data_IF_226872803368
#
_entry.id   IF_226872803368
#
_cell.length_a   1.000
_cell.length_b   1.000
_cell.length_c   1.000
_cell.angle_alpha   90.00
_cell.angle_beta   90.00
_cell.angle_gamma   90.00
#
_symmetry.space_group_name_H-M   'P 1'
#
loop_
_entity.id
_entity.type
_entity.pdbx_description
1 polymer ?
#
# COMPACT_ATOMS: atom_id res chain seq x y z
N UNK A 1 2.36 -16.68 12.66
CA UNK A 1 2.80 -16.05 11.73
C UNK A 1 2.64 -14.53 11.05
N UNK A 2 1.00 -14.11 11.66
CA UNK A 2 0.24 -13.03 11.44
C UNK A 2 1.43 -12.24 12.30
N UNK A 3 2.05 -12.12 13.41
CA UNK A 3 2.50 -11.25 14.48
C UNK A 3 3.75 -11.14 13.93
N UNK A 4 4.66 -11.81 13.04
CA UNK A 4 5.63 -12.01 12.11
C UNK A 4 5.63 -11.01 11.08
N UNK A 5 4.85 -11.21 10.42
CA UNK A 5 4.36 -9.93 9.47
C UNK A 5 4.26 -8.62 9.48
N UNK A 6 3.49 -8.52 10.70
CA UNK A 6 3.18 -7.58 11.39
C UNK A 6 5.01 -6.78 11.68
N UNK A 7 5.83 -7.33 12.04
CA UNK A 7 7.10 -6.64 12.70
C UNK A 7 7.61 -6.27 11.52
N UNK A 8 7.37 -7.48 10.32
CA UNK A 8 8.09 -6.88 8.57
C UNK A 8 7.70 -5.74 8.29
N UNK A 9 6.22 -5.45 7.99
CA UNK A 9 5.46 -4.42 7.56
C UNK A 9 5.95 -3.21 8.23
N UNK A 10 6.56 -3.20 9.53
CA UNK A 10 6.68 -2.40 10.60
C UNK A 10 8.14 -1.92 10.12
N UNK A 11 9.27 -2.68 9.77
CA UNK A 11 10.42 -2.58 9.60
C UNK A 11 10.39 -2.29 8.08
N UNK A 12 10.53 -3.01 6.95
CA UNK A 12 9.96 -2.79 5.55
C UNK A 12 9.12 -1.34 4.91
N UNK A 13 8.39 -0.70 5.63
CA UNK A 13 7.64 0.13 5.56
C UNK A 13 6.33 -0.41 4.70
N UNK A 14 5.90 1.00 3.63
CA UNK A 14 5.43 1.12 2.76
C UNK A 14 5.29 0.09 1.84
N UNK A 15 6.51 -0.44 1.25
CA UNK A 15 6.54 -2.09 0.36
C UNK A 15 5.87 -3.07 1.63
N UNK A 16 6.04 -3.78 2.10
CA UNK A 16 5.85 -4.60 3.52
C UNK A 16 5.05 -5.40 2.79
N UNK A 17 3.86 -5.11 2.70
CA UNK A 17 2.50 -5.94 2.18
C UNK A 17 2.80 -6.09 1.24
N UNK A 18 2.71 -5.52 0.01
CA UNK A 18 3.64 -5.87 -1.18
C UNK A 18 4.46 -7.02 -1.61
N UNK A 19 5.54 -6.75 -0.44
CA UNK A 19 6.61 -7.64 -0.93
C UNK A 19 6.24 -8.85 0.09
N UNK A 20 5.81 -9.06 0.94
CA UNK A 20 5.37 -10.42 1.09
C UNK A 20 4.17 -11.37 0.51
N UNK A 21 3.44 -10.08 -0.20
CA UNK A 21 2.20 -10.32 -0.71
C UNK A 21 3.16 -11.03 -2.76
N UNK A 22 3.98 -11.03 -2.76
CA UNK A 22 5.12 -11.23 -3.83
C UNK A 22 5.63 -12.74 -3.47
N UNK A 23 6.15 -12.91 -2.10
CA UNK A 23 6.67 -13.99 -1.86
C UNK A 23 5.67 -15.55 -2.10
N UNK A 24 5.54 -15.26 -1.58
CA UNK A 24 4.19 -16.79 -2.38
C UNK A 24 2.87 -16.56 -1.80
N UNK A 25 1.68 -17.49 -2.67
CA UNK A 25 0.81 -17.35 -2.47
C UNK A 25 0.12 -17.52 -1.36
N UNK A 26 0.47 -18.20 -0.35
CA UNK A 26 0.03 -18.45 0.96
C UNK A 26 0.29 -17.28 1.54
N UNK A 27 1.35 -16.40 1.28
CA UNK A 27 1.40 -15.62 2.12
C UNK A 27 0.78 -14.54 2.14
N UNK A 28 0.53 -13.85 0.46
CA UNK A 28 -0.49 -13.18 -0.53
C UNK A 28 -1.79 -13.54 0.32
N UNK A 29 -1.87 -14.81 0.66
CA UNK A 29 -3.25 -15.10 1.22
C UNK A 29 -3.67 -14.78 2.40
N UNK A 30 -2.37 -14.28 3.80
CA UNK A 30 -2.41 -13.95 4.57
C UNK A 30 -2.53 -12.19 4.70
N UNK A 31 -1.41 -11.60 4.33
CA UNK A 31 -1.68 -10.39 4.11
C UNK A 31 -2.59 -9.53 3.42
N UNK A 32 -3.12 -10.22 2.38
CA UNK A 32 -4.38 -9.47 1.61
C UNK A 32 -5.75 -9.32 2.20
N UNK A 33 -5.49 -10.37 3.73
CA UNK A 33 -7.22 -10.26 4.38
C UNK A 33 -7.67 -8.97 4.81
N UNK A 34 -8.56 -8.40 4.26
CA UNK A 34 -8.82 -6.69 4.65
C UNK A 34 -8.63 -6.24 6.38
N UNK A 35 -8.83 -7.63 7.39
CA UNK A 35 -8.50 -7.11 8.52
C UNK A 35 -6.88 -6.95 8.70
N UNK A 36 -6.04 -8.33 8.01
CA UNK A 36 -4.68 -7.51 8.32
C UNK A 36 -4.34 -6.52 7.78
N UNK A 37 -4.56 -6.39 6.44
CA UNK A 37 -3.83 -5.20 5.70
C UNK A 37 -4.56 -4.13 6.44
N UNK A 38 -5.51 -3.45 7.07
CA UNK A 38 -6.20 -2.58 7.98
C UNK A 38 -5.24 -2.18 8.69
N UNK A 39 -4.91 -3.62 10.00
CA UNK A 39 -4.08 -3.62 11.33
C UNK A 39 -2.54 -3.23 10.85
N UNK A 40 -1.97 -3.82 9.83
CA UNK A 40 -0.91 -3.50 9.69
C UNK A 40 -0.84 -2.15 8.66
N UNK A 41 -1.08 -2.09 7.77
CA UNK A 41 -1.18 -0.37 7.48
C UNK A 41 -1.63 0.40 8.50
N UNK A 42 -1.79 0.23 9.25
CA UNK A 42 -2.45 1.59 9.79
C UNK A 42 -1.27 1.48 10.91
N UNK A 43 -0.86 0.36 11.45
CA UNK A 43 0.52 0.29 12.76
C UNK A 43 1.47 1.10 12.15
N UNK A 44 2.05 0.80 10.86
CA UNK A 44 2.77 1.26 9.98
C UNK A 44 2.55 3.15 9.66
N UNK A 45 1.74 3.85 9.33
CA UNK A 45 1.33 4.47 8.79
C UNK A 45 1.39 5.21 10.54
N UNK A 46 0.37 5.37 11.38
CA UNK A 46 1.14 5.74 12.81
C UNK A 46 2.22 5.81 13.52
N UNK A 47 3.30 4.62 12.73
CA UNK A 47 4.70 4.89 13.41
C UNK A 47 5.65 5.98 12.71
N UNK A 48 4.86 5.98 11.64
CA UNK A 48 5.57 7.47 10.71
C UNK A 48 5.00 8.24 11.00
N UNK A 49 3.87 8.91 11.04
CA UNK A 49 3.50 10.32 10.83
C UNK A 49 2.53 10.13 12.11
N UNK A 50 2.49 11.58 13.07
CA UNK A 50 1.96 12.15 13.77
C UNK A 50 0.82 12.49 13.57
N UNK A 51 -0.61 12.09 13.10
CA UNK A 51 -1.67 12.26 12.64
C UNK A 51 -2.03 13.21 13.32
N UNK A 52 -2.13 13.40 14.99
CA UNK A 52 -2.89 14.31 15.47
C UNK A 52 -1.92 15.91 15.18
N UNK A 53 -1.09 16.22 14.30
CA UNK A 53 -0.80 17.25 14.09
C UNK A 53 -1.15 17.85 12.74
N UNK A 54 -2.22 17.13 12.22
CA UNK A 54 -2.57 17.10 10.52
C UNK A 54 -4.21 17.72 11.11
N UNK A 55 -4.43 18.51 9.97
CA UNK A 55 -5.74 18.82 10.32
C UNK A 55 -7.14 17.28 10.20
N UNK A 56 -8.49 17.34 10.42
CA UNK A 56 -8.78 16.17 10.50
C UNK A 56 -9.15 16.21 9.12
N UNK A 57 -9.40 17.06 7.56
CA UNK A 57 -9.53 16.74 6.97
C UNK A 57 -8.23 16.23 6.05
N UNK A 58 -7.17 15.94 6.00
CA UNK A 58 -5.90 15.91 5.68
C UNK A 58 -5.89 14.36 5.95
N UNK A 59 -5.78 13.83 7.89
CA UNK A 59 -6.16 12.49 7.80
C UNK A 59 -7.75 11.71 7.04
N UNK A 60 -8.20 12.31 7.00
CA UNK A 60 -9.51 11.16 6.06
C UNK A 60 -9.31 11.42 4.51
N UNK A 61 -8.80 12.35 4.03
CA UNK A 61 -7.91 11.57 2.60
C UNK A 61 -6.73 10.59 2.73
N UNK A 62 -6.03 11.05 3.64
CA UNK A 62 -4.77 10.47 3.32
C UNK A 62 -4.39 9.52 4.58
N UNK A 63 -4.85 9.09 5.77
CA UNK A 63 -5.25 8.16 6.64
C UNK A 63 -6.30 6.68 5.89
N UNK A 64 -5.39 6.10 4.75
CA UNK A 64 -6.78 5.15 4.13
C UNK A 64 -5.79 3.66 3.93
N UNK A 65 -6.25 2.37 4.29
CA UNK A 65 -5.63 1.32 3.69
C UNK A 65 -5.00 1.20 2.46
N UNK A 66 -4.38 0.78 1.57
CA UNK A 66 -4.43 0.53 0.16
C UNK A 66 -4.55 -0.79 0.02
N UNK A 67 -4.77 -1.48 -1.00
CA UNK A 67 -5.05 -2.89 -1.89
C UNK A 67 -3.92 -3.54 -2.60
N UNK A 68 -3.37 -4.14 -2.43
CA UNK A 68 -3.04 -5.29 -3.45
C UNK A 68 -4.01 -5.66 -4.19
N UNK A 69 -3.79 -5.32 -5.60
CA UNK A 69 -4.74 -5.25 -6.73
C UNK A 69 -3.79 -5.78 -7.50
N UNK A 70 -4.68 -6.51 -8.54
CA UNK A 70 -4.06 -7.44 -9.74
C UNK A 70 -4.22 -6.72 -11.08
N UNK A 71 -3.36 -5.88 -11.69
CA UNK A 71 -3.43 -5.66 -13.05
C UNK A 71 -4.28 -5.96 -14.12
N UNK A 72 -5.21 -4.90 -14.50
CA UNK A 72 -6.37 -5.77 -15.22
C UNK A 72 -6.08 -6.14 -16.95
N UNK A 73 -4.52 -5.30 -17.21
CA UNK A 73 -4.63 -5.58 -18.56
C UNK A 73 -3.76 -7.64 -18.45
N UNK A 74 -4.66 -7.95 -19.74
CA UNK A 74 -4.46 -9.30 -19.41
C UNK A 74 -2.90 -10.08 -19.76
N UNK A 75 -2.12 -9.09 -20.59
CA UNK A 75 -0.83 -9.68 -20.47
C UNK A 75 -0.37 -9.56 -19.45
N UNK A 76 -0.62 -8.48 -18.22
CA UNK A 76 0.48 -8.39 -17.22
C UNK A 76 0.01 -9.05 -16.24
N UNK A 77 -0.97 -8.99 -15.59
CA UNK A 77 -1.85 -9.85 -14.57
C UNK A 77 -0.91 -9.35 -13.17
N UNK A 78 0.28 -8.09 -13.07
CA UNK A 78 1.36 -8.28 -11.85
C UNK A 78 0.58 -7.39 -10.69
N UNK A 79 0.45 -8.37 -8.98
CA UNK A 79 0.12 -7.66 -8.26
C UNK A 79 1.01 -6.38 -7.91
N UNK A 80 -0.05 -5.11 -7.60
CA UNK A 80 0.52 -4.22 -7.91
C UNK A 80 -0.62 -3.16 -6.26
N UNK A 81 0.70 -2.28 -6.03
CA UNK A 81 -0.09 -1.48 -4.69
C UNK A 81 -1.12 -0.09 -5.54
N UNK A 82 -2.15 -0.91 -5.13
CA UNK A 82 -3.27 0.07 -5.57
C UNK A 82 -4.05 0.81 -4.38
N UNK A 83 -3.60 1.89 -4.41
CA UNK A 83 -3.62 3.44 -3.93
C UNK A 83 -4.26 4.49 -4.68
N UNK A 84 -5.28 4.88 -3.91
CA UNK A 84 -5.94 5.98 -3.88
C UNK A 84 -5.22 6.84 -3.41
N UNK A 85 -5.86 8.53 -3.02
CA UNK A 85 -4.78 9.73 -2.76
C UNK A 85 -4.48 9.00 -1.10
N UNK A 86 -2.83 8.66 -1.25
CA UNK A 86 -2.25 8.23 -0.23
C UNK A 86 -0.53 8.72 -0.33
N UNK A 87 0.30 8.11 0.39
CA UNK A 87 1.57 8.48 0.79
C UNK A 87 2.21 7.55 0.00
N UNK A 88 3.46 8.26 -0.80
CA UNK A 88 4.39 7.82 -1.59
C UNK A 88 6.14 7.99 -1.23
N UNK A 89 6.64 7.54 -0.78
CA UNK A 89 7.86 7.31 -0.76
C UNK A 89 8.49 6.04 -0.08
N UNK A 90 10.04 5.77 0.48
CA UNK A 90 10.36 4.92 0.58
C UNK A 90 9.68 4.21 1.57
N UNK A 91 8.70 4.89 2.74
CA UNK A 91 7.88 4.46 3.64
C UNK A 91 8.89 4.23 4.74
N UNK A 92 9.94 4.20 5.51
CA UNK A 92 11.15 4.04 6.21
C UNK A 92 11.25 5.22 7.27
N UNK A 93 10.57 4.62 8.58
CA UNK A 93 10.85 5.67 9.81
C UNK A 93 11.89 6.33 9.76
N UNK A 94 11.70 7.42 9.52
CA UNK A 94 12.42 8.89 9.34
C UNK A 94 13.12 9.35 8.56
N UNK A 95 12.75 8.73 7.24
CA UNK A 95 12.71 8.90 5.60
C UNK A 95 11.27 9.84 5.44
N UNK A 96 11.59 11.17 5.82
CA UNK A 96 9.82 11.88 5.43
C UNK A 96 10.17 12.35 3.68
N UNK A 97 8.97 11.85 3.24
CA UNK A 97 8.75 11.77 1.91
C UNK A 97 6.90 12.12 2.09
N UNK A 98 6.50 13.47 0.68
CA UNK A 98 5.21 14.12 0.96
C UNK A 98 4.45 13.73 0.48
N UNK A 99 3.04 13.71 0.71
CA UNK A 99 1.38 13.41 0.51
C UNK A 99 1.18 13.46 -0.69
N UNK A 100 1.29 12.88 -2.03
CA UNK A 100 0.81 13.22 -3.29
C UNK A 100 0.91 11.65 -4.31
N UNK A 101 -0.39 11.35 -4.62
CA UNK A 101 -1.09 11.63 -5.92
C UNK A 101 -2.53 10.86 -6.26
N UNK A 102 -3.47 10.83 -7.04
CA UNK A 102 -4.70 10.64 -7.52
C UNK A 102 -4.01 9.49 -8.25
N UNK A 103 -4.82 8.07 -7.99
CA UNK A 103 -4.95 7.08 -8.92
C UNK A 103 -5.10 7.62 -10.19
N UNK A 104 -3.98 7.42 -11.15
CA UNK A 104 -4.14 8.72 -12.63
C UNK A 104 -4.42 7.64 -13.69
N UNK A 105 -4.47 6.27 -13.21
CA UNK A 105 -5.03 4.82 -14.28
C UNK A 105 -5.48 3.75 -13.09
N UNK A 106 -7.00 3.81 -12.89
CA UNK A 106 -7.22 2.70 -11.97
C UNK A 106 -7.34 1.21 -12.51
N UNK A 107 -6.97 0.49 -11.98
CA UNK A 107 -6.85 -0.85 -12.18
C UNK A 107 -5.64 -1.10 -12.76
N UNK A 108 -4.47 -0.29 -13.44
CA UNK A 108 -3.05 -0.82 -13.99
C UNK A 108 -1.87 -0.28 -12.85
N UNK A 109 -1.64 -1.22 -13.03
CA UNK A 109 0.02 -1.12 -12.33
C UNK A 109 0.95 -0.27 -13.29
N UNK A 110 0.82 0.22 -14.54
CA UNK A 110 1.52 1.37 -14.87
C UNK A 110 0.58 1.77 -16.27
N UNK A 111 1.08 3.18 -16.33
CA UNK A 111 0.78 3.63 -18.02
C UNK A 111 0.80 3.00 -19.07
N UNK A 112 1.55 2.24 -18.95
CA UNK A 112 2.04 1.16 -20.50
C UNK A 112 0.70 0.45 -19.98
N UNK A 113 0.70 -0.84 -19.30
CA UNK A 113 -0.16 -1.44 -19.33
C UNK A 113 -1.92 -1.02 -19.30
N UNK A 114 -2.35 0.37 -18.60
CA UNK A 114 -3.59 1.08 -19.69
C UNK A 114 -3.57 1.65 -20.73
N UNK A 115 -2.30 1.92 -21.74
CA UNK A 115 -2.47 2.00 -23.12
C UNK A 115 -2.76 0.52 -24.18
N UNK A 116 -1.97 -0.65 -23.20
CA UNK A 116 -1.81 -1.46 -24.30
C UNK A 116 -3.12 -1.94 -23.97
N UNK A 117 -4.39 -1.93 -23.59
CA UNK A 117 -5.48 -2.51 -22.77
C UNK A 117 -6.39 -1.58 -23.53
N UNK A 118 -6.56 -0.39 -24.08
CA UNK A 118 -7.13 0.71 -24.99
C UNK A 118 -7.35 0.65 -26.44
#
# INVERSE_FOLDING_TARGET
MRNIFLLVVLEDGDPGILNLALTCQRFNRIVCQPLFLQEAHFAWLDSVVNWNRLPPRHRAIYRKPYTVSECRALSCRRLYKDIGPGYKGEGRRGVLQEFYSTEDYPGYCSWDCHLEDN
#
